data_IF_934086236853
#
_entry.id   IF_934086236853
#
_cell.length_a   1.000
_cell.length_b   1.000
_cell.length_c   1.000
_cell.angle_alpha   90.00
_cell.angle_beta   90.00
_cell.angle_gamma   90.00
#
_symmetry.space_group_name_H-M   'P 1'
#
loop_
_entity.id
_entity.type
_entity.pdbx_description
1 polymer ?
#
# COMPACT_ATOMS: atom_id res chain seq x y z
N UNK A 1 -15.88 -2.29 -1.66
CA UNK A 1 -14.61 -2.75 -0.73
C UNK A 1 -13.32 -1.60 -1.00
N UNK A 2 -12.50 -1.69 -0.52
CA UNK A 2 -11.38 -0.76 -0.66
C UNK A 2 -10.30 -1.27 -1.72
N UNK A 3 -10.39 -2.60 -1.74
CA UNK A 3 -9.44 -3.20 -2.62
C UNK A 3 -9.83 -3.04 -4.22
N UNK A 4 -10.94 -2.85 -4.44
CA UNK A 4 -11.82 -3.01 -5.84
C UNK A 4 -11.72 -1.63 -5.97
N UNK A 5 -11.35 -0.53 -5.65
CA UNK A 5 -11.25 0.91 -6.07
C UNK A 5 -9.15 1.10 -6.43
N UNK A 6 -9.18 0.43 -5.99
CA UNK A 6 -7.23 0.32 -6.12
C UNK A 6 -6.60 -0.60 -6.88
N UNK A 7 -7.43 -1.95 -7.56
CA UNK A 7 -6.47 -2.32 -8.23
C UNK A 7 -6.45 -2.06 -10.41
N UNK A 8 -5.32 -2.19 -10.19
CA UNK A 8 -4.97 -1.73 -11.97
C UNK A 8 -5.85 -2.57 -12.41
N UNK A 9 -6.80 -2.02 -13.13
CA UNK A 9 -7.69 -3.26 -13.98
C UNK A 9 -6.88 -3.36 -15.49
N UNK A 10 -6.82 -4.70 -15.76
CA UNK A 10 -6.30 -5.47 -17.09
C UNK A 10 -6.45 -4.65 -18.27
N UNK A 11 -7.15 -3.75 -18.59
CA UNK A 11 -6.98 -2.78 -19.87
C UNK A 11 -5.90 -1.51 -19.78
N UNK A 12 -5.61 -1.41 -18.78
CA UNK A 12 -4.90 -0.86 -18.33
C UNK A 12 -3.23 -1.27 -17.28
N UNK A 13 -2.91 -2.71 -18.29
CA UNK A 13 -1.79 -3.55 -17.93
C UNK A 13 -0.90 -3.71 -19.07
N UNK A 14 0.07 -3.26 -19.37
CA UNK A 14 0.97 -4.80 -20.17
C UNK A 14 0.98 -6.25 -19.89
N UNK A 15 0.12 -6.95 -20.54
CA UNK A 15 0.45 -8.27 -20.26
C UNK A 15 1.02 -9.18 -22.02
N UNK A 16 1.07 -10.22 -21.78
CA UNK A 16 1.80 -10.99 -23.00
C UNK A 16 0.66 -12.55 -22.60
N UNK A 17 0.61 -13.20 -23.69
CA UNK A 17 0.18 -14.18 -24.10
C UNK A 17 1.05 -15.48 -23.73
N UNK A 18 0.49 -16.87 -23.48
CA UNK A 18 1.42 -17.76 -23.25
C UNK A 18 2.01 -18.33 -24.00
N UNK A 19 1.02 -18.04 -25.53
CA UNK A 19 2.24 -18.74 -26.66
C UNK A 19 3.14 -17.39 -27.07
N UNK A 20 3.34 -16.31 -26.87
CA UNK A 20 4.08 -15.15 -27.08
C UNK A 20 6.00 -15.71 -27.03
N UNK A 21 6.70 -15.53 -27.61
CA UNK A 21 8.09 -15.83 -27.40
C UNK A 21 8.52 -15.49 -25.94
N UNK A 22 10.78 -16.00 -25.79
CA UNK A 22 10.85 -14.91 -25.18
C UNK A 22 11.45 -13.88 -25.47
N UNK A 23 11.37 -14.13 -26.78
CA UNK A 23 12.58 -13.06 -27.75
C UNK A 23 11.43 -11.36 -27.87
N UNK A 24 10.09 -12.17 -28.34
CA UNK A 24 8.78 -10.97 -28.08
C UNK A 24 8.44 -9.88 -26.96
N UNK A 25 8.28 -11.47 -25.95
CA UNK A 25 7.97 -10.92 -24.43
C UNK A 25 9.22 -9.97 -24.09
N UNK A 26 10.75 -10.20 -23.87
CA UNK A 26 11.68 -9.21 -23.75
C UNK A 26 11.38 -7.83 -24.39
N UNK A 27 10.88 -7.82 -26.00
CA UNK A 27 11.10 -6.19 -26.12
C UNK A 27 10.04 -6.05 -26.13
N UNK A 28 8.58 -6.56 -25.43
CA UNK A 28 7.41 -5.45 -25.14
C UNK A 28 8.23 -5.45 -23.34
N UNK A 29 9.30 -6.07 -22.59
CA UNK A 29 9.78 -5.53 -21.23
C UNK A 29 10.90 -4.40 -21.60
N UNK A 30 11.30 -4.18 -22.05
CA UNK A 30 11.85 -3.20 -22.99
C UNK A 30 11.32 -1.96 -23.02
N UNK A 31 10.55 -1.96 -23.99
CA UNK A 31 9.57 -1.02 -24.68
C UNK A 31 8.55 -0.19 -23.83
N UNK A 32 7.98 -1.04 -22.96
CA UNK A 32 7.48 -0.28 -21.69
C UNK A 32 8.24 -0.36 -20.34
N UNK A 33 9.23 -0.32 -20.18
CA UNK A 33 9.89 -0.15 -18.87
C UNK A 33 9.87 -1.32 -18.13
N UNK A 34 8.92 -1.99 -17.63
CA UNK A 34 8.71 -2.84 -16.68
C UNK A 34 9.62 -4.07 -16.60
N UNK A 35 9.45 -4.33 -15.01
CA UNK A 35 10.43 -5.37 -14.60
C UNK A 35 9.73 -6.95 -15.20
N UNK A 36 8.46 -6.97 -14.90
CA UNK A 36 7.62 -8.22 -15.35
C UNK A 36 6.10 -7.81 -15.78
N UNK A 37 5.88 -8.95 -16.06
CA UNK A 37 4.19 -8.85 -16.81
C UNK A 37 3.45 -9.90 -16.65
N UNK A 38 1.99 -10.09 -16.34
CA UNK A 38 1.17 -10.85 -16.51
C UNK A 38 1.21 -11.48 -18.02
N UNK A 39 1.35 -13.26 -17.54
CA UNK A 39 0.47 -14.03 -18.68
C UNK A 39 -0.35 -14.38 -18.80
N UNK A 40 -1.22 -14.11 -19.68
CA UNK A 40 -2.24 -14.50 -19.63
C UNK A 40 -2.66 -15.90 -21.12
N UNK A 41 -3.79 -16.35 -20.14
CA UNK A 41 -4.03 -17.51 -21.65
C UNK A 41 -4.31 -16.78 -22.90
N UNK A 42 -4.62 -17.87 -23.89
CA UNK A 42 -5.37 -17.39 -25.18
C UNK A 42 -6.57 -16.18 -25.13
N UNK A 43 -7.82 -16.50 -24.37
CA UNK A 43 -8.59 -16.49 -23.81
C UNK A 43 -8.61 -14.68 -23.06
N UNK A 44 -6.88 -14.54 -22.93
CA UNK A 44 -6.98 -13.30 -22.12
C UNK A 44 -7.39 -13.44 -21.25
N UNK A 45 -8.15 -14.30 -20.33
CA UNK A 45 -9.25 -14.56 -18.94
C UNK A 45 -8.25 -15.16 -18.12
N UNK A 46 -7.64 -15.67 -18.55
CA UNK A 46 -6.90 -17.28 -17.10
C UNK A 46 -5.35 -16.46 -17.02
N UNK A 47 -4.93 -15.73 -15.31
CA UNK A 47 -4.06 -15.80 -15.43
C UNK A 47 -3.10 -17.38 -15.16
N UNK A 48 -1.78 -16.85 -16.11
CA UNK A 48 -0.73 -18.25 -15.95
C UNK A 48 0.52 -17.77 -14.89
N UNK A 49 0.42 -16.95 -14.25
CA UNK A 49 1.84 -16.29 -14.01
C UNK A 49 2.33 -15.21 -14.60
N UNK A 50 3.62 -14.59 -14.11
CA UNK A 50 4.62 -13.77 -14.33
C UNK A 50 5.68 -14.06 -15.69
N UNK A 51 6.14 -13.45 -16.13
CA UNK A 51 7.39 -13.78 -16.67
C UNK A 51 8.36 -12.01 -16.86
N UNK A 52 9.42 -12.78 -16.06
CA UNK A 52 10.52 -11.55 -15.27
C UNK A 52 11.42 -11.20 -16.73
N UNK A 53 11.90 -10.00 -17.09
CA UNK A 53 13.22 -9.39 -17.84
C UNK A 53 14.47 -9.78 -17.39
N UNK A 54 14.96 -10.21 -15.94
CA UNK A 54 15.87 -10.82 -15.95
C UNK A 54 15.70 -12.30 -16.03
N UNK A 55 15.09 -12.89 -15.79
CA UNK A 55 14.96 -14.55 -16.05
C UNK A 55 15.34 -14.69 -17.89
N UNK A 56 14.68 -13.77 -18.35
CA UNK A 56 14.77 -14.03 -20.53
C UNK A 56 16.11 -13.66 -20.74
N UNK A 57 16.92 -12.32 -20.11
CA UNK A 57 18.21 -12.28 -20.10
C UNK A 57 19.04 -13.48 -19.21
N UNK A 58 19.18 -14.01 -18.43
CA UNK A 58 20.07 -14.77 -17.95
C UNK A 58 20.19 -15.98 -18.91
N UNK A 59 18.30 -16.34 -19.41
CA UNK A 59 18.11 -17.52 -20.11
C UNK A 59 18.78 -17.67 -21.57
N UNK A 60 18.77 -15.98 -22.16
CA UNK A 60 19.72 -15.79 -23.07
C UNK A 60 20.80 -15.80 -23.05
N UNK A 61 21.51 -14.93 -22.29
CA UNK A 61 22.96 -15.38 -21.74
C UNK A 61 24.04 -16.55 -21.63
N UNK A 62 22.70 -17.49 -21.08
CA UNK A 62 23.33 -18.89 -20.77
C UNK A 62 23.34 -19.88 -22.42
N UNK A 63 23.16 -19.24 -23.28
CA UNK A 63 22.61 -19.43 -25.03
C UNK A 63 21.26 -20.20 -25.21
N UNK A 64 20.35 -19.82 -24.16
CA UNK A 64 19.14 -20.48 -23.86
C UNK A 64 18.30 -20.22 -25.85
N UNK A 65 16.95 -20.75 -25.76
CA UNK A 65 16.23 -20.94 -26.94
C UNK A 65 15.36 -19.71 -27.13
N UNK A 66 15.60 -18.61 -27.53
CA UNK A 66 14.28 -17.19 -27.51
C UNK A 66 13.22 -17.50 -27.82
N UNK A 67 12.82 -18.45 -29.06
CA UNK A 67 11.77 -18.78 -29.45
C UNK A 67 11.34 -19.68 -28.75
N UNK A 68 11.41 -20.35 -27.47
CA UNK A 68 9.99 -21.25 -27.13
C UNK A 68 9.40 -19.93 -26.14
N UNK A 69 8.35 -20.75 -26.08
CA UNK A 69 7.00 -19.56 -25.19
C UNK A 69 7.14 -19.19 -24.05
N UNK A 70 6.77 -18.49 -23.33
CA UNK A 70 7.21 -17.45 -22.09
C UNK A 70 6.51 -18.54 -20.87
N UNK A 71 5.77 -19.18 -21.32
CA UNK A 71 5.06 -20.64 -20.09
C UNK A 71 6.62 -21.24 -19.84
N UNK A 72 7.61 -20.84 -20.62
CA UNK A 72 8.50 -21.81 -20.22
C UNK A 72 9.55 -21.11 -18.73
N UNK A 73 9.45 -20.02 -19.24
CA UNK A 73 10.26 -18.86 -17.89
C UNK A 73 9.41 -18.94 -16.72
N UNK A 74 8.18 -18.97 -17.02
CA UNK A 74 6.75 -18.83 -15.87
C UNK A 74 7.24 -18.53 -14.50
N UNK A 75 6.65 -18.00 -13.66
CA UNK A 75 6.91 -17.61 -12.71
C UNK A 75 5.45 -17.26 -11.51
N UNK A 76 5.45 -17.62 -10.45
CA UNK A 76 4.28 -16.88 -9.18
C UNK A 76 2.89 -17.25 -9.87
N UNK A 77 2.72 -19.00 -10.44
CA UNK A 77 1.33 -18.99 -11.06
C UNK A 77 0.37 -19.19 -10.01
N UNK A 78 0.65 -19.39 -8.92
CA UNK A 78 -0.19 -19.72 -7.22
C UNK A 78 -0.46 -18.41 -6.72
N UNK A 79 0.37 -17.54 -7.03
CA UNK A 79 0.49 -16.03 -6.45
C UNK A 79 -0.59 -15.15 -6.58
N UNK A 80 -1.49 -15.38 -6.27
CA UNK A 80 -2.80 -14.08 -6.89
C UNK A 80 -3.53 -14.15 -5.21
N UNK A 81 -4.82 -13.17 -5.61
CA UNK A 81 -5.75 -12.34 -4.82
C UNK A 81 -6.63 -13.07 -4.80
N UNK A 82 -7.98 -12.38 -4.59
CA UNK A 82 -9.46 -12.20 -5.42
C UNK A 82 -9.48 -10.79 -4.68
N UNK A 83 -10.40 -10.10 -5.76
CA UNK A 83 -11.20 -8.82 -5.75
C UNK A 83 -11.70 -8.54 -4.34
N UNK A 84 -12.40 -9.48 -3.59
CA UNK A 84 -12.52 -9.47 -2.37
C UNK A 84 -11.88 -9.65 -0.95
N UNK A 85 -10.82 -10.48 -1.30
CA UNK A 85 -9.53 -10.08 -0.38
C UNK A 85 -9.80 -9.37 0.74
N UNK A 86 -9.54 -9.29 2.04
CA UNK A 86 -9.41 -8.33 3.15
C UNK A 86 -7.99 -7.89 2.95
N UNK A 87 -7.94 -6.46 2.86
CA UNK A 87 -6.94 -5.80 2.76
C UNK A 87 -5.73 -5.87 3.61
N UNK A 88 -6.08 -6.43 4.86
CA UNK A 88 -5.11 -6.45 6.21
C UNK A 88 -3.88 -8.34 5.42
N UNK A 89 -5.21 -9.16 4.80
CA UNK A 89 -4.29 -10.37 4.64
C UNK A 89 -3.23 -10.01 2.97
N UNK A 90 -3.84 -9.09 2.17
CA UNK A 90 -3.25 -8.76 1.06
C UNK A 90 -1.51 -7.74 1.57
N UNK A 91 -1.71 -7.26 2.43
CA UNK A 91 0.01 -6.24 3.03
C UNK A 91 0.88 -7.75 3.40
N UNK A 92 0.56 -8.86 3.64
CA UNK A 92 1.30 -9.81 3.87
C UNK A 92 2.01 -10.40 2.91
N UNK A 93 0.71 -10.83 1.96
CA UNK A 93 0.58 -11.54 1.03
C UNK A 93 1.71 -10.63 -0.06
N UNK A 94 1.86 -9.52 -0.26
CA UNK A 94 2.38 -8.84 -1.51
C UNK A 94 4.11 -9.17 -1.04
N UNK A 95 4.53 -9.02 -0.38
CA UNK A 95 6.02 -8.91 0.42
C UNK A 95 7.14 -8.88 -0.77
N UNK A 96 6.97 -10.21 -1.25
CA UNK A 96 8.27 -11.11 -1.78
C UNK A 96 7.68 -10.84 -3.43
N UNK A 97 6.78 -10.52 -3.99
CA UNK A 97 6.08 -9.47 -5.05
C UNK A 97 6.19 -8.58 -5.78
N UNK A 98 7.03 -8.13 -7.01
CA UNK A 98 6.95 -6.86 -7.17
C UNK A 98 5.52 -6.15 -7.74
N UNK A 99 4.59 -7.25 -8.17
CA UNK A 99 3.07 -7.10 -7.50
C UNK A 99 2.24 -8.01 -7.61
N UNK A 100 0.85 -8.02 -6.85
CA UNK A 100 0.02 -9.47 -6.83
C UNK A 100 -0.80 -9.10 -8.23
N UNK A 101 -1.02 -10.08 -8.57
CA UNK A 101 -2.44 -10.81 -9.57
C UNK A 101 -3.64 -10.72 -8.38
N UNK A 102 -4.62 -9.86 -9.56
CA UNK A 102 -5.89 -10.13 -8.43
C UNK A 102 -7.10 -10.83 -9.54
N UNK A 103 -7.92 -11.47 -9.12
CA UNK A 103 -9.12 -12.59 -9.58
C UNK A 103 -9.96 -12.04 -9.78
N UNK A 104 -11.23 -12.50 -9.99
CA UNK A 104 -12.55 -11.93 -9.89
C UNK A 104 -13.27 -13.20 -9.60
N UNK A 105 -14.35 -13.07 -9.19
CA UNK A 105 -15.23 -14.39 -8.42
C UNK A 105 -15.24 -15.40 -9.42
N UNK A 106 -15.12 -15.45 -10.87
CA UNK A 106 -15.17 -16.47 -11.80
C UNK A 106 -13.55 -17.05 -12.07
N UNK A 107 -12.44 -16.67 -11.16
CA UNK A 107 -11.16 -17.15 -11.25
C UNK A 107 -10.47 -16.05 -12.46
N UNK A 108 -11.17 -15.01 -12.98
CA UNK A 108 -11.22 -14.43 -14.26
C UNK A 108 -9.66 -13.39 -13.94
N UNK A 109 -8.58 -12.59 -14.57
CA UNK A 109 -7.67 -12.15 -14.46
C UNK A 109 -8.42 -10.23 -14.19
N UNK A 110 -8.76 -9.91 -13.37
CA UNK A 110 -8.89 -8.62 -12.67
C UNK A 110 -8.07 -7.57 -13.50
N UNK A 111 -7.08 -7.91 -13.11
CA UNK A 111 -5.48 -6.36 -12.81
C UNK A 111 -4.63 -6.67 -11.52
N UNK A 112 -3.91 -6.19 -11.53
CA UNK A 112 -3.01 -6.26 -10.37
C UNK A 112 -3.25 -5.01 -9.13
N UNK A 113 -2.67 -5.52 -8.04
CA UNK A 113 -1.86 -4.77 -7.28
C UNK A 113 -0.32 -4.76 -6.74
N UNK A 114 -0.15 -3.06 -6.99
CA UNK A 114 1.17 -3.13 -6.75
C UNK A 114 2.05 -2.57 -5.12
N UNK A 115 2.88 -2.59 -5.07
CA UNK A 115 3.62 -1.98 -3.88
C UNK A 115 3.25 -0.59 -3.92
N UNK A 116 3.55 0.46 -4.85
CA UNK A 116 3.21 1.83 -4.50
C UNK A 116 1.45 2.31 -4.17
N UNK A 117 0.88 1.43 -5.46
CA UNK A 117 -0.70 1.16 -4.64
C UNK A 117 -1.02 1.21 -2.87
N UNK A 118 -0.15 0.01 -2.70
CA UNK A 118 -0.17 -0.27 -1.10
C UNK A 118 -0.15 0.51 -0.34
N UNK A 119 1.04 1.04 -0.68
CA UNK A 119 1.96 2.36 0.21
C UNK A 119 1.53 3.25 0.18
N UNK A 120 1.17 3.77 -1.09
CA UNK A 120 -0.21 5.34 -1.32
C UNK A 120 -1.72 5.17 -0.26
N UNK A 121 -2.38 3.98 -0.37
CA UNK A 121 -3.31 4.10 0.55
C UNK A 121 -3.04 4.26 2.27
N UNK A 122 -1.60 3.44 2.51
CA UNK A 122 -1.81 3.68 3.50
C UNK A 122 -0.97 4.96 4.30
N UNK A 123 -0.30 5.76 2.90
CA UNK A 123 0.30 7.31 3.04
C UNK A 123 -1.14 8.17 3.11
N UNK A 124 -2.09 7.78 2.49
CA UNK A 124 -3.82 8.77 2.53
C UNK A 124 -3.68 8.10 4.26
N UNK A 125 -3.93 7.02 4.62
CA UNK A 125 -4.53 7.09 5.91
C UNK A 125 -3.86 8.39 7.12
N UNK A 126 -2.83 8.53 6.79
CA UNK A 126 -1.89 9.77 7.44
C UNK A 126 -2.33 11.25 7.35
N UNK A 127 -3.34 11.41 6.14
CA UNK A 127 -4.28 12.30 5.37
C UNK A 127 -3.01 13.64 5.59
N UNK A 128 -2.17 13.62 5.43
CA UNK A 128 -0.96 14.80 4.65
C UNK A 128 -1.72 16.06 4.33
N UNK A 129 -2.15 15.70 3.21
CA UNK A 129 -2.86 16.12 2.21
C UNK A 129 -4.46 17.84 2.75
N UNK A 130 -4.56 16.93 3.97
CA UNK A 130 -6.12 17.77 4.58
C UNK A 130 -5.83 17.62 6.28
N UNK A 131 -4.48 17.94 6.73
CA UNK A 131 -4.41 18.27 7.96
C UNK A 131 -3.71 19.33 8.35
N UNK A 132 -3.61 19.83 9.49
CA UNK A 132 -3.15 21.15 9.77
C UNK A 132 -2.13 20.86 10.70
N UNK A 133 -2.03 20.10 11.85
CA UNK A 133 -1.42 19.71 13.21
C UNK A 133 -1.31 18.37 13.29
N UNK A 134 -0.16 17.64 13.47
CA UNK A 134 -0.19 16.16 13.74
C UNK A 134 0.65 16.23 15.10
N UNK A 135 -0.12 15.88 16.17
CA UNK A 135 -0.09 15.46 17.51
C UNK A 135 0.55 14.27 17.50
N UNK A 136 1.88 13.86 18.19
CA UNK A 136 2.23 12.60 18.72
C UNK A 136 2.19 12.94 20.42
N UNK A 137 1.13 11.60 21.03
CA UNK A 137 1.00 11.64 22.30
C UNK A 137 1.44 10.38 22.68
N UNK A 138 2.07 10.21 23.71
CA UNK A 138 2.80 9.36 24.42
C UNK A 138 1.26 8.63 25.60
N UNK A 139 1.49 7.45 25.48
CA UNK A 139 0.92 7.33 26.33
C UNK A 139 1.12 5.52 27.35
N UNK A 140 0.75 5.42 28.28
CA UNK A 140 1.06 3.90 29.19
C UNK A 140 0.02 2.69 28.39
N UNK A 141 -0.46 3.38 27.49
CA UNK A 141 -1.13 2.30 26.44
C UNK A 141 -2.49 1.67 27.77
N UNK A 142 -2.96 2.22 28.49
CA UNK A 142 -3.71 1.94 29.54
C UNK A 142 -5.31 1.76 29.04
N UNK A 143 -5.97 0.62 29.33
CA UNK A 143 -7.42 0.84 28.50
C UNK A 143 -8.27 2.19 29.48
N UNK A 144 -8.60 2.66 28.06
CA UNK A 144 -9.77 4.36 28.02
C UNK A 144 -8.61 5.02 27.95
N UNK A 145 -7.25 5.08 27.51
CA UNK A 145 -6.38 6.47 27.04
C UNK A 145 -6.99 6.37 25.84
N UNK A 146 -6.83 6.23 24.53
CA UNK A 146 -7.89 6.83 23.34
C UNK A 146 -8.82 7.22 23.99
N UNK A 147 -10.00 6.95 24.52
CA UNK A 147 -11.06 7.27 24.40
C UNK A 147 -11.23 8.71 25.56
N UNK A 148 -10.31 8.63 26.13
CA UNK A 148 -10.40 9.69 27.50
C UNK A 148 -9.32 10.83 25.92
N UNK A 149 -8.08 10.47 25.13
CA UNK A 149 -7.62 11.86 24.67
C UNK A 149 -8.57 12.22 23.25
N UNK A 150 -9.02 10.96 22.67
CA UNK A 150 -10.21 11.37 21.98
C UNK A 150 -11.42 12.38 22.38
N UNK A 151 -12.18 12.18 23.24
CA UNK A 151 -13.18 12.77 23.79
C UNK A 151 -12.45 14.62 24.31
N UNK A 152 -11.30 14.25 24.91
CA UNK A 152 -10.85 15.89 24.78
C UNK A 152 -10.59 16.49 23.36
N UNK A 153 -10.16 16.13 22.43
CA UNK A 153 -9.90 16.40 21.60
C UNK A 153 -11.60 17.05 20.42
N UNK A 154 -12.14 16.13 20.32
CA UNK A 154 -13.92 15.97 20.42
C UNK A 154 -14.79 17.42 20.82
N UNK A 155 -14.03 17.76 21.58
CA UNK A 155 -14.48 18.94 22.31
C UNK A 155 -14.15 20.80 21.14
N UNK A 156 -12.95 20.42 20.61
CA UNK A 156 -12.48 21.83 20.12
C UNK A 156 -12.20 21.18 18.63
N UNK A 157 -11.96 20.06 17.79
CA UNK A 157 -12.09 19.96 16.73
C UNK A 157 -12.24 18.57 16.52
N UNK A 158 -12.67 18.20 15.10
CA UNK A 158 -12.52 16.65 14.46
C UNK A 158 -11.46 16.12 14.42
N UNK A 159 -11.46 14.69 14.13
CA UNK A 159 -10.13 14.07 14.41
C UNK A 159 -9.88 13.33 12.78
N UNK A 160 -8.98 13.76 11.78
CA UNK A 160 -8.91 13.75 10.40
C UNK A 160 -8.39 12.31 10.16
N UNK A 161 -7.20 11.89 11.16
CA UNK A 161 -6.62 10.73 11.37
C UNK A 161 -6.23 9.98 13.14
N UNK A 162 -6.13 9.36 12.97
CA UNK A 162 -5.81 8.41 13.95
C UNK A 162 -5.03 7.33 13.92
N UNK A 163 -3.44 7.15 14.03
CA UNK A 163 -2.77 6.06 14.21
C UNK A 163 -2.15 5.94 15.19
N UNK A 164 -2.18 4.57 15.81
CA UNK A 164 -0.85 4.04 16.55
C UNK A 164 0.16 3.32 16.52
N UNK A 165 1.42 4.04 16.78
CA UNK A 165 2.52 3.14 16.46
C UNK A 165 3.43 2.86 18.19
N UNK A 166 3.74 1.68 17.37
CA UNK A 166 4.27 1.23 18.89
C UNK A 166 5.79 0.98 18.38
N UNK A 167 6.93 1.24 18.75
CA UNK A 167 8.03 1.13 18.42
C UNK A 167 8.95 0.50 19.36
N UNK A 168 8.69 -1.08 19.48
CA UNK A 168 9.65 -2.42 20.22
C UNK A 168 8.79 -2.56 21.11
N UNK A 169 9.54 -4.28 20.80
CA UNK A 169 8.69 -4.93 22.07
C UNK A 169 9.09 -4.44 24.06
N UNK A 170 10.12 -3.14 23.78
CA UNK A 170 10.69 -3.00 25.33
C UNK A 170 10.42 -1.69 25.62
N UNK A 171 9.72 -0.81 25.15
CA UNK A 171 9.44 0.33 25.57
C UNK A 171 7.67 0.01 25.87
N UNK A 172 7.33 -0.05 27.10
CA UNK A 172 5.66 0.59 27.72
C UNK A 172 4.79 1.79 26.90
N UNK A 173 5.62 2.78 25.87
CA UNK A 173 5.02 3.68 25.82
C UNK A 173 4.44 3.62 23.96
N UNK A 174 3.51 3.77 24.51
CA UNK A 174 2.76 3.69 23.08
C UNK A 174 2.02 5.27 22.48
N UNK A 175 2.74 5.53 21.25
CA UNK A 175 2.80 6.85 20.54
C UNK A 175 1.32 6.82 19.55
N UNK A 176 0.34 7.77 20.20
CA UNK A 176 -0.90 7.98 19.15
C UNK A 176 -0.42 8.84 18.20
N UNK A 177 -0.69 9.07 16.88
CA UNK A 177 -0.07 10.50 16.32
C UNK A 177 -2.11 10.56 16.09
N UNK A 178 -2.55 11.81 16.26
CA UNK A 178 -3.82 11.96 15.70
C UNK A 178 -3.36 13.66 14.65
N UNK A 179 -4.00 13.50 13.29
CA UNK A 179 -3.74 14.44 12.75
C UNK A 179 -5.02 15.76 12.85
N UNK A 180 -4.76 16.87 12.72
CA UNK A 180 -5.94 17.67 13.21
C UNK A 180 -6.72 18.06 11.89
N UNK A 181 -7.98 18.51 11.31
CA UNK A 181 -8.37 19.51 10.01
C UNK A 181 -7.28 20.01 9.61
N UNK A 182 -7.29 20.58 8.26
CA UNK A 182 -6.54 21.68 7.63
C UNK A 182 -7.03 23.24 8.46
N UNK A 183 -8.52 23.34 8.29
CA UNK A 183 -9.18 24.30 9.35
C UNK A 183 -8.84 24.32 10.88
N UNK A 184 -8.17 24.13 11.49
CA UNK A 184 -7.81 23.65 12.89
C UNK A 184 -6.41 24.98 12.86
N UNK A 185 -6.81 26.01 13.90
CA UNK A 185 -6.01 26.98 13.89
C UNK A 185 -4.69 26.54 15.27
N UNK A 186 -3.54 27.64 15.04
CA UNK A 186 -2.75 27.30 16.18
C UNK A 186 -2.95 27.59 17.28
N UNK A 187 -4.16 28.48 17.47
CA UNK A 187 -4.74 28.62 19.24
C UNK A 187 -5.54 27.60 19.18
N UNK A 188 -6.57 26.98 18.69
CA UNK A 188 -7.37 25.73 19.01
C UNK A 188 -6.47 23.91 19.02
N UNK A 189 -5.44 24.18 18.33
CA UNK A 189 -4.29 23.06 18.39
C UNK A 189 -3.94 23.26 19.87
N UNK A 190 -3.10 24.53 20.47
CA UNK A 190 -2.66 24.90 21.37
C UNK A 190 -4.00 24.59 22.53
N UNK A 191 -4.55 24.89 22.60
CA UNK A 191 -5.57 24.81 23.78
C UNK A 191 -6.10 22.93 23.73
N UNK A 192 -6.19 22.25 22.86
CA UNK A 192 -6.02 20.96 22.87
C UNK A 192 -5.18 20.11 23.18
N UNK A 193 -3.77 20.68 22.93
CA UNK A 193 -2.08 20.29 23.83
C UNK A 193 -2.38 20.83 25.66
N UNK A 194 -2.98 21.36 25.35
CA UNK A 194 -2.96 22.06 27.26
C UNK A 194 -4.08 21.22 27.70
N UNK A 195 -5.03 20.39 27.34
CA UNK A 195 -6.04 20.07 27.60
C UNK A 195 -5.54 18.55 27.75
N UNK A 196 -5.04 18.24 27.26
CA UNK A 196 -4.42 16.82 27.05
C UNK A 196 -3.65 16.37 27.89
N UNK A 197 -2.31 17.44 28.15
CA UNK A 197 -1.57 17.15 29.18
C UNK A 197 -1.76 17.95 30.71
N UNK A 198 -3.08 18.64 31.15
CA UNK A 198 -4.09 18.56 32.44
C UNK A 198 -4.03 17.58 32.35
N UNK A 199 -4.32 15.97 32.10
CA UNK A 199 -4.68 14.82 31.60
C UNK A 199 -3.37 13.63 31.84
N UNK A 200 -2.62 14.32 32.21
CA UNK A 200 -1.47 13.49 31.92
C UNK A 200 -1.06 12.33 30.67
N UNK A 201 -1.87 13.26 29.36
CA UNK A 201 -1.15 12.91 28.35
C UNK A 201 -0.78 13.63 27.64
N UNK A 202 0.76 12.79 27.95
CA UNK A 202 1.95 13.76 27.08
C UNK A 202 1.82 13.97 25.85
N UNK A 203 2.03 15.10 25.06
CA UNK A 203 2.56 15.51 23.60
C UNK A 203 3.73 15.97 23.86
N UNK A 204 3.99 14.71 23.06
CA UNK A 204 5.44 14.78 22.81
C UNK A 204 6.34 15.30 21.47
N UNK A 205 5.78 15.64 20.44
CA UNK A 205 6.05 16.31 19.30
C UNK A 205 4.46 17.06 18.63
N UNK A 206 5.15 17.39 18.35
CA UNK A 206 4.22 18.56 17.08
C UNK A 206 3.96 19.32 15.87
N UNK A 207 3.81 18.49 14.91
CA UNK A 207 4.43 18.63 13.54
C UNK A 207 3.08 19.39 13.11
N UNK A 208 3.34 20.86 11.92
CA UNK A 208 2.73 21.46 11.31
C UNK A 208 3.25 20.98 9.90
N UNK A 209 1.86 20.85 9.48
CA UNK A 209 1.93 20.50 8.01
C UNK A 209 1.79 21.29 7.32
N UNK A 210 1.27 22.77 7.03
CA UNK A 210 1.03 23.68 6.29
C UNK A 210 2.55 24.76 6.08
N UNK A 211 3.24 24.37 7.48
CA UNK A 211 4.63 25.27 7.61
C UNK A 211 5.56 24.27 6.90
N UNK A 212 5.29 23.03 6.27
CA UNK A 212 5.78 21.75 5.40
C UNK A 212 5.78 21.46 3.57
N UNK A 213 4.47 22.23 3.32
CA UNK A 213 4.27 21.88 2.32
C UNK A 213 5.30 22.70 0.99
N UNK A 214 6.46 23.32 1.18
CA UNK A 214 7.32 24.10 -0.01
C UNK A 214 7.88 23.03 -0.39
#
# INVERSE_FOLDING_TARGET
>A
MLLKSVVIKKKNLTTVNESCTLEEALKILEDSGYRCVPILDESEKIFRGNIYKMHIYRHKANGGDMNLPVTYLLKNATKFIFVNTSFFKVFFTIKELPYIAVLDENNYFYGILTHSTLLNILAQSWNIQRGSYVLTIATTGKQGDLAAMTKIIAKHSSIASCITLDIGEDEFIRRTLITLPAETTEETCAVIVENLERKNLKVVEIEDLQANAE
#
